data_IF_119925648594
#
_entry.id   IF_119925648594
#
_cell.length_a   1.000
_cell.length_b   1.000
_cell.length_c   1.000
_cell.angle_alpha   90.00
_cell.angle_beta   90.00
_cell.angle_gamma   90.00
#
_symmetry.space_group_name_H-M   'P 1'
#
loop_
_entity.id
_entity.type
_entity.pdbx_description
1 polymer ?
#
# COMPACT_ATOMS: atom_id res chain seq x y z
N UNK A 1 -6.34 -10.96 24.22
CA UNK A 1 -7.49 -10.37 23.55
C UNK A 1 -8.31 -11.02 23.72
N UNK A 2 -9.68 -10.47 24.26
CA UNK A 2 -10.95 -11.05 25.20
C UNK A 2 -11.88 -11.34 23.53
N UNK A 3 -11.93 -12.24 23.64
CA UNK A 3 -13.16 -13.23 22.49
C UNK A 3 -14.58 -13.94 22.69
N UNK A 4 -15.14 -14.08 21.77
CA UNK A 4 -16.62 -14.76 21.70
C UNK A 4 -15.95 -16.04 22.53
N UNK A 5 -14.33 -16.78 22.13
CA UNK A 5 -13.83 -17.76 22.57
C UNK A 5 -12.75 -17.94 23.93
N UNK A 6 -13.52 -17.11 24.48
CA UNK A 6 -12.50 -16.68 25.66
C UNK A 6 -11.26 -15.51 25.57
N UNK A 7 -10.28 -15.57 26.73
CA UNK A 7 -8.79 -14.87 26.32
C UNK A 7 -7.70 -15.97 25.33
N UNK A 8 -7.90 -15.17 24.21
CA UNK A 8 -6.34 -15.53 23.37
C UNK A 8 -5.14 -14.74 23.89
N UNK A 9 -4.02 -15.08 23.57
CA UNK A 9 -3.09 -14.75 23.47
C UNK A 9 -2.40 -13.71 22.00
N UNK A 10 -2.64 -13.12 21.82
CA UNK A 10 -2.76 -12.43 20.92
C UNK A 10 -0.97 -11.40 20.41
N UNK A 11 -1.32 -11.25 18.97
CA UNK A 11 0.01 -10.49 18.47
C UNK A 11 -0.26 -9.55 17.89
N UNK A 12 -0.42 -8.11 17.09
CA UNK A 12 -1.22 -7.11 16.80
C UNK A 12 -0.44 -6.95 15.88
N UNK A 13 -0.10 -7.09 14.54
CA UNK A 13 0.79 -6.47 13.64
C UNK A 13 0.29 -5.82 12.51
N UNK A 14 0.32 -3.88 12.47
CA UNK A 14 0.22 -3.07 11.32
C UNK A 14 0.95 -3.57 10.81
N UNK A 15 0.65 -3.52 9.39
CA UNK A 15 1.55 -2.87 7.98
C UNK A 15 1.37 -1.70 7.19
N UNK A 16 2.81 -1.64 6.66
CA UNK A 16 2.82 -0.39 5.85
C UNK A 16 1.51 -0.46 4.58
N UNK A 17 1.30 -1.80 4.13
CA UNK A 17 -0.10 -1.43 3.65
C UNK A 17 -1.17 -1.17 3.99
N UNK A 18 -1.37 -1.05 5.23
CA UNK A 18 -2.77 -0.82 6.18
C UNK A 18 -3.32 -1.76 7.03
N UNK A 19 -3.48 -3.11 6.82
CA UNK A 19 -3.94 -3.86 7.30
C UNK A 19 -3.06 -4.03 8.85
N UNK A 20 -4.21 -4.19 10.00
CA UNK A 20 -3.95 -5.12 11.01
C UNK A 20 -3.69 -6.53 11.31
N UNK A 21 -3.10 -7.39 11.33
CA UNK A 21 -2.95 -8.72 11.14
C UNK A 21 -3.19 -9.09 13.14
N UNK A 22 -4.26 -9.65 13.64
CA UNK A 22 -4.15 -10.42 14.89
C UNK A 22 -3.83 -11.46 14.75
N UNK A 23 -2.85 -12.12 15.29
CA UNK A 23 -2.53 -13.78 15.66
C UNK A 23 -2.48 -14.05 16.90
N UNK A 24 -2.82 -15.67 16.68
CA UNK A 24 -2.46 -16.34 17.87
C UNK A 24 -1.11 -16.36 18.05
N UNK A 25 -0.38 -15.49 19.19
CA UNK A 25 1.05 -15.73 19.06
C UNK A 25 2.10 -17.10 19.08
N UNK A 26 1.01 -18.14 19.95
CA UNK A 26 1.43 -19.25 20.12
C UNK A 26 1.44 -20.09 18.80
N UNK A 27 1.09 -19.99 17.80
CA UNK A 27 0.82 -21.03 16.76
C UNK A 27 0.00 -20.06 14.96
N UNK A 28 0.63 -18.89 15.45
CA UNK A 28 0.38 -17.83 14.20
C UNK A 28 -1.03 -18.09 13.46
N UNK A 29 -2.03 -18.62 14.08
CA UNK A 29 -3.65 -18.60 13.58
C UNK A 29 -4.02 -17.35 13.42
N UNK A 30 -5.00 -16.65 12.21
CA UNK A 30 -5.64 -15.30 12.77
C UNK A 30 -6.68 -15.59 14.17
N UNK A 31 -6.60 -14.37 14.58
CA UNK A 31 -7.63 -14.46 15.43
C UNK A 31 -8.86 -13.64 15.28
N UNK A 32 -8.41 -12.78 14.34
CA UNK A 32 -9.89 -11.86 13.22
C UNK A 32 -9.66 -12.30 11.49
N UNK A 33 -10.94 -12.39 11.13
CA UNK A 33 -10.73 -12.92 9.74
C UNK A 33 -9.63 -12.35 8.93
N UNK A 34 -8.83 -13.17 7.81
CA UNK A 34 -7.96 -12.65 6.64
C UNK A 34 -8.10 -13.18 5.76
N UNK A 35 -8.57 -12.67 4.57
CA UNK A 35 -9.33 -13.05 3.40
C UNK A 35 -8.59 -12.40 1.54
N UNK A 36 -8.32 -13.78 1.35
CA UNK A 36 -7.51 -13.17 -0.03
C UNK A 36 -8.23 -12.44 -0.74
N UNK A 37 -7.91 -11.40 -1.03
CA UNK A 37 -8.53 -10.69 -2.26
C UNK A 37 -7.70 -10.46 -3.50
N UNK A 38 -8.92 -10.79 -4.90
CA UNK A 38 -8.22 -10.87 -6.06
C UNK A 38 -7.42 -9.52 -5.92
N UNK A 39 -6.67 -8.81 -6.45
CA UNK A 39 -5.65 -8.02 -7.56
C UNK A 39 -4.87 -8.40 -8.94
N UNK A 40 -4.87 -6.93 -9.23
CA UNK A 40 -4.40 -7.44 -10.84
C UNK A 40 -3.26 -7.49 -10.83
N UNK A 41 -3.30 -8.82 -12.36
CA UNK A 41 -2.39 -8.99 -12.74
C UNK A 41 -0.91 -8.96 -13.28
N UNK A 42 -1.36 -6.84 -13.15
CA UNK A 42 -0.85 -5.86 -14.75
C UNK A 42 -1.42 -6.12 -15.59
N UNK A 43 -1.48 -5.06 -16.37
CA UNK A 43 -2.50 -4.84 -17.26
C UNK A 43 -1.55 -4.91 -18.37
N UNK A 44 -2.19 -6.37 -19.36
CA UNK A 44 -1.56 -6.94 -20.50
C UNK A 44 -0.83 -5.79 -21.66
N UNK A 45 -1.76 -4.89 -21.58
CA UNK A 45 -1.96 -3.84 -22.36
C UNK A 45 0.01 -2.68 -22.03
N UNK A 46 -0.07 -2.87 -20.71
CA UNK A 46 1.10 -1.76 -19.97
C UNK A 46 2.44 -3.00 -19.98
N UNK A 47 3.48 -2.43 -20.59
CA UNK A 47 4.78 -2.99 -20.25
C UNK A 47 5.29 -3.37 -18.72
N UNK A 48 5.38 -4.01 -18.48
CA UNK A 48 5.56 -4.52 -17.02
C UNK A 48 6.90 -5.13 -16.94
N UNK A 49 7.74 -4.94 -16.02
CA UNK A 49 9.15 -5.67 -16.23
C UNK A 49 9.11 -6.73 -16.37
N UNK A 50 10.00 -6.94 -17.45
CA UNK A 50 9.76 -8.90 -18.39
C UNK A 50 10.42 -9.35 -17.45
N UNK A 51 9.57 -11.14 -17.25
CA UNK A 51 9.64 -11.68 -16.22
C UNK A 51 9.10 -11.41 -15.23
N UNK A 52 8.55 -10.71 -14.61
CA UNK A 52 8.03 -10.28 -13.03
C UNK A 52 6.53 -11.09 -13.25
N UNK A 53 6.50 -11.64 -11.58
CA UNK A 53 5.38 -12.47 -11.41
C UNK A 53 4.58 -11.75 -10.72
N UNK A 54 3.48 -11.41 -11.04
CA UNK A 54 2.44 -11.36 -9.96
C UNK A 54 1.70 -12.53 -9.48
N UNK A 55 1.26 -12.25 -7.92
CA UNK A 55 0.20 -13.18 -7.33
C UNK A 55 -1.28 -12.88 -7.54
N UNK A 56 -1.92 -13.81 -7.80
CA UNK A 56 -3.12 -13.57 -8.23
C UNK A 56 -4.36 -13.06 -6.95
N UNK A 57 -3.68 -13.08 -5.93
CA UNK A 57 -4.66 -12.46 -4.25
C UNK A 57 -3.63 -12.10 -3.91
N UNK A 58 -3.74 -11.24 -2.42
CA UNK A 58 -3.30 -11.17 -1.58
C UNK A 58 -4.57 -11.22 -0.20
N UNK A 59 -3.92 -11.58 0.73
CA UNK A 59 -4.20 -11.61 2.43
C UNK A 59 -4.49 -10.28 2.46
N UNK A 60 -5.99 -9.98 3.06
CA UNK A 60 -6.48 -8.75 3.82
C UNK A 60 -6.80 -9.00 5.26
N UNK A 61 -6.61 -8.43 6.08
CA UNK A 61 -7.34 -8.43 7.52
C UNK A 61 -8.73 -7.84 7.54
N UNK A 62 -9.29 -8.27 8.39
CA UNK A 62 -10.77 -7.57 8.55
C UNK A 62 -10.38 -6.65 9.19
N UNK A 63 -9.19 -6.31 10.38
CA UNK A 63 -8.69 -4.86 10.51
C UNK A 63 -7.84 -4.15 9.56
N UNK A 64 -8.33 -3.11 8.94
CA UNK A 64 -7.62 -2.65 7.72
C UNK A 64 -8.12 -0.91 7.63
N UNK A 65 -6.97 -0.70 7.14
CA UNK A 65 -7.07 0.84 6.86
C UNK A 65 -6.44 1.03 5.53
N UNK A 66 -6.31 0.39 4.61
CA UNK A 66 -6.45 0.62 3.46
C UNK A 66 -7.30 2.02 2.65
N UNK A 67 -7.32 2.74 2.22
CA UNK A 67 -7.88 3.95 2.14
C UNK A 67 -8.40 3.58 0.04
N UNK A 68 -9.57 3.86 -0.12
CA UNK A 68 -9.65 3.99 -1.39
C UNK A 68 -9.53 5.33 -1.87
N UNK A 69 -9.26 5.35 -2.90
CA UNK A 69 -8.74 6.11 -4.26
C UNK A 69 -9.58 6.44 -4.97
N UNK A 70 -10.58 7.46 -5.79
CA UNK A 70 -10.86 7.71 -7.43
C UNK A 70 -10.59 9.42 -7.37
N UNK A 71 -10.60 9.44 -8.92
CA UNK A 71 -10.64 10.60 -9.29
C UNK A 71 -11.20 12.10 -8.88
N UNK A 72 -12.41 11.71 -8.08
CA UNK A 72 -13.17 12.84 -6.92
C UNK A 72 -12.89 13.19 -5.64
N UNK A 73 -11.12 12.32 -5.46
CA UNK A 73 -10.65 12.71 -4.54
C UNK A 73 -9.30 13.74 -4.44
N UNK A 74 -9.19 13.96 -5.88
CA UNK A 74 -8.29 14.69 -6.66
C UNK A 74 -8.44 16.32 -5.51
N UNK A 75 -7.07 16.58 -5.03
CA UNK A 75 -7.69 17.87 -4.13
C UNK A 75 -6.75 19.22 -4.74
N UNK A 76 -7.31 20.46 -4.25
CA UNK A 76 -6.35 21.47 -4.62
C UNK A 76 -6.72 22.60 -3.95
N UNK A 77 -5.86 23.53 -3.42
CA UNK A 77 -5.56 24.91 -3.32
C UNK A 77 -6.37 26.21 -3.54
N UNK A 78 -6.63 25.35 -5.17
CA UNK A 78 -7.64 26.27 -6.08
C UNK A 78 -7.82 25.06 -6.99
N UNK A 79 -9.12 25.89 -7.99
CA UNK A 79 -9.69 24.94 -9.10
C UNK A 79 -8.71 24.01 -9.97
N UNK A 80 -7.96 25.65 -10.34
CA UNK A 80 -6.60 24.78 -11.43
C UNK A 80 -5.45 23.76 -10.66
N UNK A 81 -5.59 23.47 -9.49
CA UNK A 81 -4.51 22.83 -8.86
C UNK A 81 -5.36 21.57 -8.82
N UNK A 82 -6.87 21.23 -8.52
CA UNK A 82 -7.15 20.51 -8.60
C UNK A 82 -7.46 19.63 -10.04
N UNK A 83 -7.64 20.63 -11.20
CA UNK A 83 -7.53 20.27 -12.69
C UNK A 83 -6.41 19.23 -13.18
N UNK A 84 -5.12 19.98 -12.17
CA UNK A 84 -4.24 19.47 -12.42
C UNK A 84 -4.10 18.39 -11.85
N UNK A 85 -3.93 18.12 -10.44
CA UNK A 85 -4.49 16.54 -9.60
C UNK A 85 -4.98 15.66 -10.63
N UNK A 86 -6.51 16.12 -11.01
CA UNK A 86 -6.87 15.25 -11.61
C UNK A 86 -6.90 14.71 -13.24
N UNK A 87 -5.80 15.52 -13.64
CA UNK A 87 -5.08 15.26 -14.86
C UNK A 87 -4.10 14.24 -14.85
N UNK A 88 -3.24 14.28 -14.02
CA UNK A 88 -1.99 13.67 -13.15
C UNK A 88 -2.88 12.52 -12.86
N UNK A 89 -3.88 12.12 -12.24
CA UNK A 89 -4.15 10.95 -11.87
C UNK A 89 -5.07 10.22 -13.12
N UNK A 90 -5.49 11.08 -14.01
CA UNK A 90 -5.78 10.38 -15.38
C UNK A 90 -4.32 9.92 -16.20
N UNK A 91 -3.62 10.58 -16.61
CA UNK A 91 -2.44 10.28 -16.58
C UNK A 91 -2.09 8.56 -15.98
N UNK A 92 -1.86 8.61 -15.03
CA UNK A 92 -1.01 7.13 -14.60
C UNK A 92 -2.10 6.24 -14.34
N UNK A 93 -1.36 4.67 -14.50
CA UNK A 93 -2.36 3.35 -14.49
C UNK A 93 -2.68 3.51 -12.50
N UNK A 94 -3.56 3.40 -12.44
CA UNK A 94 -4.15 3.24 -10.94
C UNK A 94 -5.37 2.30 -10.83
N UNK A 95 -5.00 0.94 -10.46
CA UNK A 95 -5.83 -0.19 -10.59
C UNK A 95 -6.12 -0.60 -8.69
N UNK A 96 -5.62 0.48 -8.05
CA UNK A 96 -5.70 0.21 -6.78
C UNK A 96 -4.27 0.19 -5.47
N UNK A 97 -4.34 -0.48 -4.61
CA UNK A 97 -3.03 -0.60 -3.92
C UNK A 97 -2.18 -1.59 -4.31
N UNK A 98 -2.43 -2.53 -5.29
CA UNK A 98 -1.21 -3.71 -5.77
C UNK A 98 -1.43 -2.82 -7.54
N UNK A 99 -1.65 -1.80 -7.91
CA UNK A 99 -1.15 -1.41 -9.07
C UNK A 99 0.73 -1.67 -9.25
N UNK A 100 0.81 -2.35 -10.37
CA UNK A 100 2.17 -2.46 -10.47
C UNK A 100 2.87 -1.49 -11.34
N UNK A 101 4.15 -1.34 -11.29
CA UNK A 101 4.64 -0.04 -11.86
C UNK A 101 4.44 -0.69 -13.44
N UNK A 102 4.28 0.39 -13.70
CA UNK A 102 4.55 0.59 -16.02
C UNK A 102 5.69 1.60 -16.31
N UNK A 103 6.13 1.46 -17.33
CA UNK A 103 6.51 2.26 -18.28
C UNK A 103 5.84 3.54 -17.99
N UNK A 104 4.53 3.88 -18.47
CA UNK A 104 3.50 5.11 -18.52
C UNK A 104 3.58 5.62 -17.02
N UNK A 105 3.87 5.01 -15.69
CA UNK A 105 4.14 5.15 -14.62
C UNK A 105 2.73 5.30 -13.53
N UNK A 106 2.26 4.63 -12.31
CA UNK A 106 1.68 4.34 -11.78
C UNK A 106 1.79 5.17 -10.38
N UNK A 107 0.61 5.35 -10.05
CA UNK A 107 0.26 6.11 -8.77
C UNK A 107 -0.34 4.75 -7.60
N UNK A 108 0.58 4.79 -6.68
CA UNK A 108 1.47 3.87 -5.71
C UNK A 108 0.21 4.92 -4.74
N UNK A 109 -0.92 4.18 -4.06
CA UNK A 109 -1.67 4.69 -2.99
C UNK A 109 -2.07 2.97 -1.85
N UNK A 110 -2.11 3.15 -0.89
CA UNK A 110 -1.68 3.92 0.12
C UNK A 110 0.21 3.72 -0.29
N UNK A 111 1.31 4.77 -0.19
CA UNK A 111 2.35 4.91 -0.57
C UNK A 111 3.43 4.35 0.35
N UNK A 112 4.64 4.02 -0.13
CA UNK A 112 5.70 3.74 0.20
C UNK A 112 6.21 4.16 1.15
N UNK A 113 5.75 5.26 1.97
CA UNK A 113 6.07 5.27 3.36
C UNK A 113 4.99 5.07 4.07
N UNK A 114 4.26 3.99 4.02
CA UNK A 114 3.01 3.74 4.49
C UNK A 114 2.28 4.05 5.23
N UNK A 115 0.98 2.97 5.37
CA UNK A 115 0.17 3.53 5.93
C UNK A 115 0.57 3.30 7.67
N UNK A 116 0.80 2.55 8.04
CA UNK A 116 1.95 2.58 9.21
C UNK A 116 2.97 2.33 9.59
N UNK A 117 3.78 3.59 9.18
CA UNK A 117 5.12 3.31 9.51
C UNK A 117 6.22 2.79 10.18
N UNK A 118 7.41 3.16 10.43
CA UNK A 118 7.94 2.39 11.89
C UNK A 118 7.65 2.99 13.18
N UNK A 119 6.40 3.93 13.72
CA UNK A 119 6.25 4.07 14.59
C UNK A 119 5.35 3.00 15.30
N UNK A 120 4.48 2.23 14.18
CA UNK A 120 3.68 0.97 14.80
C UNK A 120 1.59 2.09 14.99
N UNK A 121 1.65 0.88 16.00
CA UNK A 121 0.29 1.12 17.04
C UNK A 121 0.63 0.97 18.34
N UNK A 122 -0.08 1.38 18.93
CA UNK A 122 0.07 1.19 20.80
C UNK A 122 -1.30 0.41 21.30
N UNK A 123 -1.50 -0.48 21.82
CA UNK A 123 -2.41 -1.05 22.47
C UNK A 123 -2.90 -0.74 24.28
N UNK A 124 -3.65 -0.68 24.50
CA UNK A 124 -4.35 -1.03 26.09
C UNK A 124 -4.79 -2.49 26.06
N UNK A 125 -4.46 -3.48 26.66
CA UNK A 125 -4.66 -4.60 26.74
C UNK A 125 -6.11 -4.74 28.11
N UNK A 126 -6.03 -3.60 29.07
CA UNK A 126 -7.02 -3.96 29.69
C UNK A 126 -8.13 -3.41 29.21
N UNK A 127 -8.13 -1.86 28.88
CA UNK A 127 -9.55 -1.46 28.17
C UNK A 127 -9.75 -2.42 26.54
N UNK A 128 -8.94 -3.09 26.01
CA UNK A 128 -9.03 -3.44 24.71
C UNK A 128 -9.42 -2.08 23.44
N UNK A 129 -8.69 -1.44 23.67
CA UNK A 129 -8.35 -0.42 22.47
C UNK A 129 -6.99 -0.47 22.33
N UNK A 130 -7.02 0.08 20.97
CA UNK A 130 -5.62 0.31 19.84
C UNK A 130 -5.56 1.29 19.35
N UNK A 131 -4.77 1.72 19.79
CA UNK A 131 -4.48 3.93 19.11
C UNK A 131 -3.52 3.31 18.18
N UNK A 132 -3.89 4.10 16.76
CA UNK A 132 -3.24 3.91 15.71
C UNK A 132 -3.06 5.19 15.04
N UNK A 133 -2.26 5.75 14.25
CA UNK A 133 -1.79 6.79 13.15
C UNK A 133 -1.72 6.38 12.03
N UNK A 134 -2.88 6.26 10.90
CA UNK A 134 -2.51 5.79 9.56
C UNK A 134 -2.23 6.89 8.99
N UNK A 135 -1.06 6.92 8.37
CA UNK A 135 -1.11 8.05 6.95
C UNK A 135 -1.30 7.48 5.49
N UNK A 136 -1.98 8.32 5.03
CA UNK A 136 -2.34 8.71 3.59
C UNK A 136 -1.53 9.66 2.43
N UNK A 137 -0.69 9.21 2.16
CA UNK A 137 0.60 9.61 1.35
C UNK A 137 0.45 8.75 -0.08
N UNK A 138 -0.06 9.24 -1.11
CA UNK A 138 0.66 9.20 -2.32
C UNK A 138 1.60 8.91 -3.41
N UNK A 139 1.96 8.24 -4.01
CA UNK A 139 3.46 8.10 -4.26
C UNK A 139 3.67 7.78 -5.87
N UNK A 140 4.49 8.53 -6.67
CA UNK A 140 4.63 7.50 -8.53
C UNK A 140 6.40 6.85 -7.84
N UNK A 141 5.67 6.29 -9.19
CA UNK A 141 6.62 4.96 -9.61
C UNK A 141 6.27 4.93 -10.82
N UNK A 142 7.12 4.86 -11.50
CA UNK A 142 7.85 4.63 -12.91
C UNK A 142 8.65 3.68 -13.55
N UNK A 143 8.33 3.14 -14.14
CA UNK A 143 9.88 1.85 -14.44
C UNK A 143 10.33 2.88 -16.04
N UNK A 144 11.73 2.48 -15.71
CA UNK A 144 12.69 3.85 -16.77
C UNK A 144 13.38 1.95 -17.49
N UNK A 145 13.37 2.44 -18.90
CA UNK A 145 14.24 1.39 -19.59
C UNK A 145 15.47 1.17 -19.14
N UNK A 146 16.45 0.07 -19.11
CA UNK A 146 18.09 0.40 -18.99
C UNK A 146 18.92 1.36 -18.73
N UNK A 147 18.79 0.99 -20.71
CA UNK A 147 19.34 1.90 -21.62
C UNK A 147 18.76 3.55 -21.32
N UNK A 148 17.63 3.98 -20.81
CA UNK A 148 17.65 5.55 -20.42
C UNK A 148 17.94 6.17 -18.94
N UNK A 149 18.37 5.20 -18.34
CA UNK A 149 18.82 5.76 -17.10
C UNK A 149 20.38 6.28 -17.18
N UNK A 150 20.11 7.57 -16.93
CA UNK A 150 21.14 8.35 -17.07
C UNK A 150 22.85 7.92 -16.02
N UNK A 151 23.93 7.86 -16.25
CA UNK A 151 25.11 7.54 -15.87
C UNK A 151 25.20 8.34 -14.01
N UNK A 152 25.05 7.60 -13.58
CA UNK A 152 25.22 7.89 -12.11
C UNK A 152 23.76 8.58 -11.28
N UNK A 153 22.72 8.22 -11.98
CA UNK A 153 21.11 7.57 -11.46
C UNK A 153 21.49 6.55 -10.16
N UNK A 154 20.74 7.58 -8.96
CA UNK A 154 21.00 7.16 -7.70
C UNK A 154 19.90 6.63 -7.09
N UNK A 155 19.93 5.51 -6.17
CA UNK A 155 18.99 5.63 -4.80
C UNK A 155 19.06 6.96 -4.31
N UNK A 156 18.45 8.24 -3.97
CA UNK A 156 18.30 9.13 -3.08
C UNK A 156 17.75 8.79 -2.01
N UNK A 157 16.95 8.74 -1.52
CA UNK A 157 15.98 8.08 -0.42
C UNK A 157 15.15 6.68 -0.47
N UNK A 158 14.33 7.00 0.73
CA UNK A 158 13.40 5.98 0.37
C UNK A 158 12.54 5.62 -0.54
N UNK A 159 11.99 7.13 -1.30
CA UNK A 159 11.10 7.93 -1.65
C UNK A 159 11.45 8.28 -3.11
N UNK A 160 12.80 8.61 -3.00
CA UNK A 160 13.21 9.22 -4.22
C UNK A 160 14.28 8.60 -4.70
N UNK A 161 14.35 8.74 -6.05
CA UNK A 161 15.40 8.57 -6.73
C UNK A 161 15.49 7.34 -7.89
N UNK A 162 16.39 6.86 -8.32
CA UNK A 162 15.85 5.79 -9.70
C UNK A 162 16.67 4.41 -9.03
N UNK A 163 16.12 3.37 -8.84
CA UNK A 163 16.51 2.26 -7.63
C UNK A 163 16.70 1.14 -9.06
N UNK A 164 18.28 1.00 -9.19
CA UNK A 164 19.05 0.03 -10.22
C UNK A 164 18.29 -1.36 -9.71
N UNK A 165 17.75 -2.21 -11.08
CA UNK A 165 17.59 -3.16 -10.92
C UNK A 165 18.89 -4.05 -10.73
#
# INVERSE_FOLDING_TARGET
>A
IKTAQGVQPALMASTKQGSVYVLNRLNGKPIYPVKEMPVPKGDEQEVLATGAYYSPTQPISAINFVPKMSEKDMWGGTPFDQLICRIKYRSMNYQGIYTPPSLRGSLVYPGNFGVFDWGGISVDPVRQIAFVNPNFMAFKSKLVPREEVAHGAARKSEVEGVQPN
#
